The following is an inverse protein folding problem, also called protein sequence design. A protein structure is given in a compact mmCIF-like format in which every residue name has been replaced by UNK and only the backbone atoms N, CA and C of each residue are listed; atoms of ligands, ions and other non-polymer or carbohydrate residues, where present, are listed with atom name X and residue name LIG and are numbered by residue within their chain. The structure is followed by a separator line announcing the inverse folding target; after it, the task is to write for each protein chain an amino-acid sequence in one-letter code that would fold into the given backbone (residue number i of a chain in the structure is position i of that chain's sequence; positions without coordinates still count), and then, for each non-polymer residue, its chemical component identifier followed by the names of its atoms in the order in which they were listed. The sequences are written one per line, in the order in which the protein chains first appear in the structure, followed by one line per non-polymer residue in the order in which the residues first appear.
data_IF_536324465081
#
_entry.id   IF_536324465081
#
_cell.length_a   1.000
_cell.length_b   1.000
_cell.length_c   1.000
_cell.angle_alpha   90.00
_cell.angle_beta   90.00
_cell.angle_gamma   90.00
#
_symmetry.space_group_name_H-M   'P 1'
#
loop_
_entity.id
_entity.type
_entity.pdbx_description
1 polymer ?
#
# COMPACT_ATOMS: atom_id res chain seq x y z
N UNK A 1 -2.41 -28.78 -34.09
CA UNK A 1 -2.08 -28.96 -33.20
C UNK A 1 -2.39 -28.19 -32.24
N UNK A 2 -3.59 -27.58 -31.70
CA UNK A 2 -3.34 -27.13 -30.20
C UNK A 2 -2.35 -26.81 -29.28
N UNK A 3 -1.68 -25.96 -28.95
CA UNK A 3 -0.93 -25.99 -27.93
C UNK A 3 -1.38 -26.19 -26.30
N UNK A 4 -0.88 -27.09 -25.60
CA UNK A 4 -1.52 -27.80 -24.44
C UNK A 4 -0.97 -26.24 -23.59
N UNK A 5 -2.10 -25.58 -23.02
CA UNK A 5 -2.14 -24.66 -21.68
C UNK A 5 -0.55 -25.25 -20.84
N UNK A 6 0.32 -23.77 -20.55
CA UNK A 6 1.39 -24.19 -20.09
C UNK A 6 0.44 -23.93 -18.41
N UNK A 7 1.55 -24.81 -17.78
CA UNK A 7 0.98 -25.19 -16.42
C UNK A 7 0.40 -23.84 -15.78
N UNK A 8 0.95 -22.48 -15.76
CA UNK A 8 0.29 -20.89 -15.39
C UNK A 8 -0.84 -20.80 -15.80
N UNK A 9 -1.40 -21.55 -17.25
CA UNK A 9 -2.89 -20.90 -17.90
C UNK A 9 -3.62 -21.93 -16.96
N UNK A 10 -3.36 -23.10 -17.01
CA UNK A 10 -4.52 -24.00 -16.14
C UNK A 10 -4.72 -23.52 -14.53
N UNK A 11 -3.77 -23.16 -13.80
CA UNK A 11 -4.00 -22.03 -12.52
C UNK A 11 -4.34 -21.27 -12.57
N UNK A 12 -4.26 -20.09 -14.06
CA UNK A 12 -5.06 -19.05 -13.91
C UNK A 12 -6.38 -19.11 -14.45
N UNK A 13 -6.98 -20.06 -14.94
CA UNK A 13 -7.88 -20.84 -15.09
C UNK A 13 -9.08 -21.09 -13.79
N UNK A 14 -8.26 -21.97 -13.62
CA UNK A 14 -8.79 -22.40 -12.08
C UNK A 14 -9.44 -21.18 -11.01
N UNK A 15 -8.59 -20.20 -11.26
CA UNK A 15 -8.91 -18.85 -9.96
C UNK A 15 -9.85 -18.28 -10.49
N UNK A 16 -10.22 -18.01 -11.72
CA UNK A 16 -10.94 -17.51 -12.72
C UNK A 16 -12.29 -18.27 -12.52
N UNK A 17 -12.07 -19.06 -12.58
CA UNK A 17 -13.61 -20.11 -12.22
C UNK A 17 -14.40 -19.63 -11.00
N UNK A 18 -13.00 -20.10 -9.69
CA UNK A 18 -13.31 -19.62 -8.07
C UNK A 18 -14.10 -18.74 -7.94
N UNK A 19 -13.46 -17.55 -8.75
CA UNK A 19 -14.31 -16.31 -8.28
C UNK A 19 -15.27 -15.96 -9.03
N UNK A 20 -15.46 -16.70 -10.08
CA UNK A 20 -16.49 -16.36 -11.12
C UNK A 20 -17.91 -17.24 -10.22
N UNK A 21 -17.57 -18.04 -9.41
CA UNK A 21 -18.20 -18.88 -8.21
C UNK A 21 -18.63 -17.79 -7.28
N UNK A 22 -17.68 -17.69 -6.60
CA UNK A 22 -18.20 -16.72 -5.50
C UNK A 22 -18.81 -15.54 -5.57
N UNK A 23 -18.59 -14.97 -6.78
CA UNK A 23 -19.27 -13.84 -7.61
C UNK A 23 -20.73 -14.30 -8.19
N UNK A 24 -21.20 -15.72 -8.11
CA UNK A 24 -22.36 -16.09 -8.15
C UNK A 24 -23.16 -16.17 -6.74
N UNK A 25 -22.04 -16.57 -6.01
CA UNK A 25 -22.63 -16.78 -4.76
C UNK A 25 -23.31 -16.14 -3.90
N UNK A 26 -22.48 -14.70 -4.18
CA UNK A 26 -22.65 -13.19 -3.92
C UNK A 26 -23.85 -12.64 -4.64
N UNK A 27 -24.30 -12.72 -5.55
CA UNK A 27 -25.35 -12.69 -6.82
C UNK A 27 -24.92 -11.08 -7.52
N UNK A 28 -23.50 -11.49 -7.44
CA UNK A 28 -22.96 -9.78 -7.75
C UNK A 28 -22.80 -10.26 -9.84
N UNK A 29 -22.94 -11.55 -10.74
CA UNK A 29 -22.64 -12.12 -12.28
C UNK A 29 -23.80 -11.47 -12.49
N UNK A 30 -25.03 -11.40 -11.75
CA UNK A 30 -26.61 -10.45 -12.27
C UNK A 30 -26.14 -9.03 -12.20
N UNK A 31 -25.96 -8.61 -13.75
CA UNK A 31 -26.11 -6.69 -13.81
C UNK A 31 -26.74 -6.30 -13.33
N UNK A 32 -27.14 -5.70 -11.96
CA UNK A 32 -28.25 -4.37 -11.86
C UNK A 32 -28.27 -3.53 -12.77
N UNK A 33 -29.44 -3.17 -13.50
CA UNK A 33 -29.44 -2.17 -14.51
C UNK A 33 -29.12 -0.98 -13.51
N UNK A 34 -28.50 0.20 -14.58
CA UNK A 34 -27.92 1.00 -13.26
C UNK A 34 -29.08 1.95 -12.98
N UNK A 35 -29.22 2.20 -11.78
CA UNK A 35 -30.60 3.29 -11.11
C UNK A 35 -29.71 4.39 -11.12
N UNK A 36 -30.30 5.40 -11.88
CA UNK A 36 -30.01 6.60 -11.91
C UNK A 36 -29.89 7.57 -10.18
N UNK A 37 -28.44 7.20 -10.13
CA UNK A 37 -28.60 7.80 -8.48
C UNK A 37 -28.62 9.51 -8.40
N UNK A 38 -29.84 10.05 -7.55
CA UNK A 38 -30.20 11.20 -7.78
C UNK A 38 -28.56 11.96 -7.31
N UNK A 39 -28.76 13.14 -8.25
CA UNK A 39 -26.98 13.95 -7.73
C UNK A 39 -27.60 14.61 -6.18
N UNK A 40 -26.46 14.07 -5.01
CA UNK A 40 -26.53 14.80 -3.67
C UNK A 40 -26.26 16.49 -3.92
N UNK A 41 -26.93 17.19 -2.97
CA UNK A 41 -26.47 18.90 -2.90
C UNK A 41 -25.06 18.79 -2.46
N UNK A 42 -24.50 19.98 -2.69
CA UNK A 42 -23.11 20.20 -2.63
C UNK A 42 -22.52 20.38 -0.98
N UNK A 43 -22.19 20.05 -0.55
CA UNK A 43 -21.82 20.44 0.95
C UNK A 43 -20.99 21.71 0.90
N UNK A 44 -21.44 22.63 2.18
CA UNK A 44 -20.92 24.11 2.09
C UNK A 44 -19.33 24.02 2.43
N UNK A 45 -18.72 24.86 2.55
CA UNK A 45 -17.04 24.89 3.00
C UNK A 45 -16.69 25.00 3.96
N UNK A 46 -16.03 24.45 4.44
CA UNK A 46 -15.82 25.05 5.88
C UNK A 46 -14.45 26.39 6.03
N UNK A 47 -15.00 27.18 7.12
CA UNK A 47 -13.31 28.17 7.01
C UNK A 47 -12.07 28.58 7.70
N UNK A 48 -11.53 28.57 6.50
CA UNK A 48 -10.00 28.39 6.82
C UNK A 48 -9.76 29.61 7.62
N UNK A 49 -8.56 29.20 8.58
CA UNK A 49 -8.08 29.89 9.63
C UNK A 49 -6.91 30.76 8.79
N UNK A 50 -6.37 32.18 9.13
CA UNK A 50 -6.00 32.97 8.95
C UNK A 50 -4.03 32.43 9.06
N UNK A 51 -3.29 33.13 8.02
CA UNK A 51 -1.65 32.51 7.99
C UNK A 51 -1.60 34.01 7.20
N UNK A 52 -0.57 34.78 7.56
CA UNK A 52 -0.09 36.19 7.31
C UNK A 52 1.04 36.01 5.61
N UNK A 53 0.64 37.36 5.29
CA UNK A 53 0.96 37.59 3.97
C UNK A 53 2.47 37.47 3.25
N UNK A 54 2.77 36.53 2.34
CA UNK A 54 3.86 36.69 1.07
C UNK A 54 3.27 37.61 0.21
N UNK A 55 4.33 38.38 -0.30
CA UNK A 55 3.91 39.76 -1.52
C UNK A 55 3.16 38.77 -2.56
N UNK A 56 1.69 39.16 -3.02
CA UNK A 56 0.83 38.91 -3.56
C UNK A 56 0.97 38.99 -4.88
N UNK A 57 0.89 37.97 -5.81
CA UNK A 57 0.52 37.75 -7.63
C UNK A 57 -0.92 38.97 -7.77
N UNK A 58 -1.35 40.22 -7.73
CA UNK A 58 -1.92 41.03 -7.69
C UNK A 58 -3.21 40.44 -8.97
N UNK A 59 -4.12 39.71 -8.75
CA UNK A 59 -4.81 39.24 -10.37
C UNK A 59 -6.01 40.44 -10.35
N UNK A 60 -5.68 41.15 -11.43
CA UNK A 60 -6.62 42.25 -12.32
C UNK A 60 -7.74 42.00 -11.48
N UNK A 61 -8.79 40.80 -11.59
CA UNK A 61 -9.96 40.87 -11.09
C UNK A 61 -10.63 41.69 -9.83
N UNK A 62 -9.46 41.78 -8.72
CA UNK A 62 -9.42 42.56 -7.89
C UNK A 62 -9.72 44.31 -7.45
N UNK A 63 -9.23 44.37 -8.90
CA UNK A 63 -8.82 45.66 -8.69
C UNK A 63 -10.05 46.88 -9.73
N UNK A 64 -11.12 46.00 -9.65
CA UNK A 64 -12.43 46.67 -10.71
C UNK A 64 -11.65 47.58 -11.62
N UNK A 65 -10.94 47.03 -12.53
CA UNK A 65 -10.43 47.70 -13.77
C UNK A 65 -11.74 47.01 -14.95
N UNK A 66 -12.29 47.81 -15.82
CA UNK A 66 -13.21 47.51 -16.87
C UNK A 66 -12.50 46.93 -17.88
N UNK A 67 -13.19 45.57 -18.02
CA UNK A 67 -12.82 44.53 -18.90
C UNK A 67 -12.59 44.92 -20.39
N UNK A 68 -11.77 44.69 -21.44
CA UNK A 68 -11.66 45.24 -22.47
C UNK A 68 -12.44 44.61 -23.40
N UNK A 69 -13.58 45.39 -23.96
CA UNK A 69 -15.00 44.88 -24.93
C UNK A 69 -14.16 44.74 -26.16
N UNK A 70 -13.29 43.45 -26.58
CA UNK A 70 -12.99 42.91 -27.68
C UNK A 70 -13.81 42.42 -28.13
N UNK A 71 -15.04 42.37 -28.89
CA UNK A 71 -15.75 41.69 -29.89
C UNK A 71 -15.91 40.21 -30.04
N UNK A 72 -17.27 39.83 -29.37
CA UNK A 72 -17.61 38.61 -29.23
C UNK A 72 -17.44 38.14 -30.98
N UNK A 73 -16.79 37.13 -31.13
CA UNK A 73 -16.77 35.93 -32.36
C UNK A 73 -17.40 35.10 -31.74
N UNK A 74 -18.13 34.27 -31.67
CA UNK A 74 -18.84 33.64 -31.16
C UNK A 74 -18.39 32.26 -32.03
N UNK A 75 -17.64 32.04 -31.79
CA UNK A 75 -17.02 30.61 -31.84
C UNK A 75 -17.50 29.82 -30.77
N UNK A 76 -18.45 28.69 -31.65
CA UNK A 76 -18.54 27.27 -31.07
C UNK A 76 -17.72 26.64 -29.88
N UNK A 77 -18.15 27.04 -28.72
CA UNK A 77 -16.95 26.70 -27.49
C UNK A 77 -17.32 25.02 -27.56
N UNK A 78 -16.51 24.02 -28.48
CA UNK A 78 -16.37 22.74 -28.03
C UNK A 78 -16.09 22.75 -26.96
N UNK A 79 -16.75 21.71 -25.99
CA UNK A 79 -16.58 20.70 -25.28
C UNK A 79 -14.93 20.64 -25.08
N UNK A 80 -14.01 21.22 -24.77
CA UNK A 80 -12.66 20.34 -24.66
C UNK A 80 -12.40 19.83 -23.33
N UNK A 81 -13.09 18.34 -23.06
CA UNK A 81 -13.28 17.48 -22.12
C UNK A 81 -11.56 17.34 -22.10
N UNK A 82 -11.73 17.95 -20.08
CA UNK A 82 -10.15 18.04 -19.96
C UNK A 82 -10.16 16.35 -19.12
N UNK A 83 -9.38 15.50 -20.01
CA UNK A 83 -9.31 14.24 -20.00
C UNK A 83 -8.38 13.89 -19.02
N UNK A 84 -8.79 14.00 -17.91
CA UNK A 84 -7.90 13.77 -16.65
C UNK A 84 -7.23 12.26 -16.62
N UNK A 85 -5.69 12.45 -17.07
CA UNK A 85 -5.02 11.20 -17.34
C UNK A 85 -5.66 9.73 -16.15
N UNK A 86 -6.12 8.41 -16.32
CA UNK A 86 -6.24 7.50 -15.92
C UNK A 86 -5.07 6.94 -15.13
N UNK A 87 -5.29 7.18 -13.57
CA UNK A 87 -3.92 7.21 -12.84
C UNK A 87 -3.31 5.58 -13.19
N UNK A 88 -2.02 5.58 -13.80
CA UNK A 88 -1.71 4.63 -14.29
C UNK A 88 -1.75 3.45 -13.27
N UNK A 89 -1.92 2.36 -14.00
CA UNK A 89 -1.94 1.07 -13.40
C UNK A 89 0.03 0.87 -12.50
N UNK A 90 -0.33 0.69 -11.12
CA UNK A 90 1.24 0.80 -10.37
C UNK A 90 1.48 -0.93 -11.21
N UNK A 91 2.71 -0.64 -11.92
CA UNK A 91 3.94 -2.29 -11.79
C UNK A 91 4.11 -2.19 -10.66
N UNK A 92 2.91 -3.30 -10.18
CA UNK A 92 4.15 -4.15 -9.22
C UNK A 92 4.95 -4.93 -9.78
N UNK A 93 6.24 -4.53 -9.76
CA UNK A 93 7.62 -5.44 -9.70
C UNK A 93 7.54 -6.20 -8.42
N UNK A 94 7.14 -6.83 -8.50
CA UNK A 94 7.16 -8.44 -7.74
C UNK A 94 8.75 -8.46 -7.69
N UNK A 95 9.71 -8.03 -6.82
CA UNK A 95 11.33 -8.59 -6.16
C UNK A 95 10.76 -9.28 -5.54
N UNK A 96 11.11 -10.48 -6.61
CA UNK A 96 11.45 -11.87 -5.65
C UNK A 96 12.55 -11.63 -4.61
N UNK A 97 11.65 -11.46 -3.37
CA UNK A 97 12.13 -11.41 -2.00
C UNK A 97 13.47 -13.19 -2.32
N UNK A 98 14.19 -13.54 -2.14
CA UNK A 98 14.75 -14.79 -1.86
C UNK A 98 14.57 -15.32 -0.54
N UNK A 99 14.18 -16.36 0.04
CA UNK A 99 14.30 -16.94 1.52
C UNK A 99 15.50 -17.28 2.14
N UNK A 100 15.71 -17.83 3.27
CA UNK A 100 17.06 -17.44 4.11
C UNK A 100 17.39 -18.86 3.51
N UNK A 101 18.62 -19.33 3.25
CA UNK A 101 18.87 -20.48 3.87
C UNK A 101 19.52 -20.81 5.07
N UNK A 102 19.67 -22.52 5.32
CA UNK A 102 19.63 -22.88 6.81
C UNK A 102 20.80 -22.37 7.56
N UNK A 103 22.19 -21.96 6.36
CA UNK A 103 23.18 -21.04 7.29
C UNK A 103 22.99 -19.92 7.30
N UNK A 104 22.35 -19.32 6.61
CA UNK A 104 22.00 -17.47 6.62
C UNK A 104 21.48 -17.66 8.48
N UNK A 105 20.82 -18.16 8.44
CA UNK A 105 19.71 -18.33 9.22
C UNK A 105 20.69 -18.86 10.91
N UNK A 106 21.68 -19.46 10.53
CA UNK A 106 22.63 -19.57 11.67
C UNK A 106 23.29 -18.33 12.05
N UNK A 107 24.07 -18.15 10.66
CA UNK A 107 24.26 -16.76 10.97
C UNK A 107 23.91 -15.48 11.68
N UNK A 108 22.69 -15.62 11.25
CA UNK A 108 21.76 -14.52 11.44
C UNK A 108 21.69 -14.60 13.22
N UNK A 109 21.14 -15.93 13.59
CA UNK A 109 21.14 -16.08 15.10
C UNK A 109 22.69 -16.13 16.34
N UNK A 110 23.76 -16.25 15.12
CA UNK A 110 24.68 -16.01 16.41
C UNK A 110 24.96 -14.56 16.31
N UNK A 111 24.72 -13.68 15.28
CA UNK A 111 25.19 -11.98 15.57
C UNK A 111 24.06 -11.20 16.13
N UNK A 112 22.50 -11.74 16.01
CA UNK A 112 21.86 -11.12 16.72
C UNK A 112 20.86 -11.60 17.70
N UNK A 113 21.22 -11.54 19.49
CA UNK A 113 20.35 -12.34 19.92
C UNK A 113 18.82 -11.96 19.87
N UNK A 114 17.50 -12.72 19.86
CA UNK A 114 16.22 -12.46 19.79
C UNK A 114 15.44 -11.14 20.60
N UNK A 115 16.32 -11.48 21.72
CA UNK A 115 15.50 -9.74 23.10
C UNK A 115 16.62 -8.56 22.19
N UNK A 116 17.38 -8.04 22.19
CA UNK A 116 17.97 -7.17 21.17
C UNK A 116 17.73 -6.73 19.89
N UNK A 117 17.30 -7.81 18.76
CA UNK A 117 17.56 -7.66 17.28
C UNK A 117 16.22 -6.31 16.75
N UNK A 118 15.36 -5.89 17.83
CA UNK A 118 14.59 -4.47 17.35
C UNK A 118 15.62 -3.18 17.63
N UNK A 119 16.37 -3.52 18.91
CA UNK A 119 17.00 -2.25 18.63
C UNK A 119 18.23 -2.01 18.07
N UNK A 120 18.96 -3.17 17.40
CA UNK A 120 19.85 -3.31 16.45
C UNK A 120 19.38 -3.28 15.19
N UNK A 121 18.02 -3.43 15.09
CA UNK A 121 16.86 -3.14 14.13
C UNK A 121 17.02 -1.14 13.98
N UNK A 122 16.83 -0.59 14.82
CA UNK A 122 16.70 0.73 15.20
C UNK A 122 17.98 1.70 14.98
N UNK A 123 18.93 0.55 15.41
CA UNK A 123 20.27 1.25 15.25
C UNK A 123 20.24 1.19 13.36
N UNK A 124 20.70 0.63 12.87
CA UNK A 124 20.35 0.09 11.42
C UNK A 124 19.71 1.47 10.61
N UNK A 125 18.58 1.43 10.84
CA UNK A 125 17.62 2.02 10.14
C UNK A 125 17.84 3.52 10.36
N UNK A 126 18.04 4.56 11.37
CA UNK A 126 18.92 5.41 12.34
C UNK A 126 20.09 5.62 11.48
N UNK A 127 21.24 4.65 11.67
CA UNK A 127 22.26 5.44 11.25
C UNK A 127 23.08 5.12 10.07
N UNK A 128 22.60 3.73 9.24
CA UNK A 128 22.90 2.97 7.95
C UNK A 128 22.47 3.52 7.47
N UNK A 129 20.90 2.72 7.46
CA UNK A 129 19.88 3.01 6.22
C UNK A 129 19.26 5.16 6.24
N UNK A 130 19.67 5.58 6.98
CA UNK A 130 18.63 7.08 7.39
C UNK A 130 17.56 7.16 6.81
N UNK A 131 16.57 6.56 7.54
CA UNK A 131 15.48 6.89 6.97
C UNK A 131 14.51 7.75 8.06
N UNK A 132 13.41 8.65 7.76
CA UNK A 132 13.11 9.35 8.52
C UNK A 132 12.62 9.02 9.64
N UNK A 133 12.58 10.02 10.60
CA UNK A 133 12.25 9.66 11.78
C UNK A 133 10.86 8.60 12.18
N UNK A 134 9.70 9.63 11.19
CA UNK A 134 8.51 9.07 11.44
C UNK A 134 8.11 7.93 10.28
N UNK A 135 8.66 7.56 9.96
CA UNK A 135 8.88 6.20 9.14
C UNK A 135 9.48 5.05 9.84
N UNK A 136 10.47 5.14 10.45
CA UNK A 136 11.18 4.49 11.81
C UNK A 136 10.18 4.10 13.05
N UNK A 137 9.74 5.09 13.57
CA UNK A 137 8.56 5.13 13.85
C UNK A 137 7.49 3.77 13.31
N UNK A 138 6.76 4.51 12.60
CA UNK A 138 6.35 3.21 11.86
C UNK A 138 6.59 1.79 11.87
N UNK A 139 7.89 1.80 11.45
CA UNK A 139 8.13 0.64 11.01
C UNK A 139 8.57 -0.50 11.83
N UNK A 140 8.97 0.19 13.53
CA UNK A 140 9.10 -0.28 14.80
C UNK A 140 8.41 -0.28 15.43
N UNK A 141 7.08 0.40 15.23
CA UNK A 141 5.67 -0.37 15.35
C UNK A 141 4.91 -1.61 15.50
N UNK A 142 5.04 -1.93 14.18
CA UNK A 142 4.80 -3.09 13.89
C UNK A 142 5.96 -4.31 14.04
N UNK A 143 6.72 -4.04 14.17
CA UNK A 143 7.82 -4.58 14.04
C UNK A 143 8.11 -5.25 15.53
N UNK A 144 7.54 -4.15 16.49
CA UNK A 144 7.58 -4.74 18.05
C UNK A 144 6.30 -5.29 18.36
N UNK A 145 5.06 -4.89 17.54
CA UNK A 145 3.78 -5.96 17.60
C UNK A 145 4.52 -7.29 17.27
N UNK A 146 5.25 -7.65 15.97
CA UNK A 146 5.08 -9.00 15.82
C UNK A 146 5.80 -9.48 16.22
N UNK A 147 7.00 -8.69 16.94
CA UNK A 147 7.73 -9.71 17.69
C UNK A 147 7.49 -10.13 18.65
N UNK A 148 6.52 -9.66 19.39
CA UNK A 148 5.40 -9.92 20.65
C UNK A 148 4.83 -10.97 20.83
N UNK A 149 4.51 -10.83 19.47
CA UNK A 149 2.89 -12.07 19.06
C UNK A 149 1.66 -11.36 18.95
N UNK A 150 1.47 -10.09 19.37
CA UNK A 150 0.54 -9.38 19.17
C UNK A 150 -0.01 -9.44 17.84
N UNK A 151 1.09 -9.61 17.01
CA UNK A 151 0.34 -9.56 15.22
C UNK A 151 -0.11 -7.98 14.87
N UNK A 152 -0.89 -7.50 13.69
CA UNK A 152 -0.90 -6.40 13.41
C UNK A 152 -2.42 -6.82 12.94
N UNK A 153 -3.06 -5.94 12.86
CA UNK A 153 -4.45 -5.67 12.56
C UNK A 153 -4.55 -4.48 11.75
N UNK A 154 -5.50 -4.21 10.66
CA UNK A 154 -6.45 -3.15 10.01
C UNK A 154 -7.59 -3.28 10.67
N UNK A 155 -7.92 -1.72 10.53
CA UNK A 155 -8.98 -1.36 11.05
C UNK A 155 -10.61 -2.22 10.31
N UNK A 156 -10.77 -2.57 8.96
CA UNK A 156 -11.01 -2.64 8.26
C UNK A 156 -11.65 -4.19 8.45
N UNK A 157 -10.45 -5.05 8.76
CA UNK A 157 -10.67 -6.50 9.13
C UNK A 157 -11.31 -6.79 9.72
N UNK A 158 -12.22 -8.04 10.25
CA UNK A 158 -12.77 -8.54 11.10
C UNK A 158 -12.46 -7.87 12.75
N UNK A 159 -12.65 -8.37 13.68
CA UNK A 159 -12.53 -7.57 15.11
C UNK A 159 -11.31 -8.75 15.18
N UNK A 160 -11.61 -10.45 15.35
CA UNK A 160 -10.55 -11.30 15.61
C UNK A 160 -9.44 -11.28 14.82
N UNK A 161 -9.45 -10.77 13.25
CA UNK A 161 -8.40 -11.22 12.36
C UNK A 161 -7.43 -10.30 12.42
N UNK A 162 -6.24 -11.21 12.54
CA UNK A 162 -5.17 -10.68 13.12
C UNK A 162 -3.98 -11.05 12.58
N UNK A 163 -2.72 -10.52 11.29
CA UNK A 163 -1.46 -10.57 10.81
C UNK A 163 -0.81 -11.62 11.92
N UNK A 164 -0.66 -12.85 11.86
CA UNK A 164 0.70 -13.65 12.73
C UNK A 164 0.13 -12.98 14.38
N UNK A 165 -1.28 -13.11 14.77
CA UNK A 165 -1.38 -13.29 16.03
C UNK A 165 -1.13 -14.39 16.43
N UNK A 166 -0.28 -14.92 17.84
CA UNK A 166 0.22 -15.83 18.57
C UNK A 166 1.73 -16.42 17.86
N UNK A 167 2.01 -15.71 16.99
CA UNK A 167 3.51 -16.07 16.17
C UNK A 167 4.51 -15.23 16.72
N UNK A 168 5.56 -15.40 16.89
CA UNK A 168 6.59 -14.57 16.97
C UNK A 168 7.47 -14.19 16.06
N UNK A 169 7.75 -13.25 15.56
CA UNK A 169 8.68 -12.68 14.20
C UNK A 169 9.93 -12.49 15.06
N UNK A 170 10.96 -13.45 14.13
CA UNK A 170 12.44 -13.20 14.55
C UNK A 170 13.32 -12.53 13.53
N UNK A 171 14.48 -12.50 13.91
CA UNK A 171 15.35 -11.57 12.73
C UNK A 171 15.47 -12.96 11.83
N UNK A 172 15.38 -14.39 12.29
CA UNK A 172 15.51 -15.79 11.12
C UNK A 172 14.31 -15.89 10.62
N UNK A 173 13.35 -15.24 11.10
CA UNK A 173 12.61 -15.54 10.33
C UNK A 173 11.82 -15.38 8.46
N UNK A 174 11.32 -16.22 7.89
CA UNK A 174 11.77 -15.70 6.40
C UNK A 174 10.48 -14.50 5.95
N UNK A 175 10.85 -13.97 5.93
CA UNK A 175 10.42 -12.65 5.21
C UNK A 175 9.48 -12.76 3.75
N UNK A 176 10.15 -13.88 3.16
CA UNK A 176 9.24 -14.15 1.87
C UNK A 176 8.16 -14.76 2.36
N UNK A 177 8.13 -15.93 3.13
CA UNK A 177 6.90 -16.21 3.41
C UNK A 177 5.75 -15.65 4.55
N UNK A 178 6.33 -14.60 5.17
CA UNK A 178 5.45 -13.89 5.51
C UNK A 178 5.01 -12.69 5.20
N UNK A 179 5.72 -12.00 3.90
CA UNK A 179 4.68 -11.53 3.06
C UNK A 179 3.60 -12.20 2.26
N UNK A 180 4.00 -14.00 1.49
CA UNK A 180 2.99 -14.17 1.06
C UNK A 180 1.44 -14.38 2.08
N UNK A 181 1.87 -14.38 3.47
CA UNK A 181 0.68 -15.01 4.27
C UNK A 181 -0.15 -14.10 4.49
N UNK A 182 0.77 -12.55 4.66
CA UNK A 182 0.01 -11.28 4.69
C UNK A 182 -0.44 -10.98 3.41
N UNK A 183 -0.63 -11.48 2.13
CA UNK A 183 -1.34 -11.72 0.87
C UNK A 183 -2.35 -12.04 0.89
N UNK A 184 -2.19 -13.69 1.75
CA UNK A 184 -3.83 -14.01 1.72
C UNK A 184 -4.43 -13.71 2.61
N UNK A 185 -3.94 -13.23 3.68
CA UNK A 185 -4.93 -12.34 5.06
C UNK A 185 -5.13 -10.94 3.93
N UNK A 186 -4.68 -10.36 2.97
CA UNK A 186 -5.37 -9.33 2.38
C UNK A 186 -6.32 -9.61 1.19
N UNK A 187 -6.09 -10.94 1.01
CA UNK A 187 -7.55 -11.55 0.25
C UNK A 187 -8.11 -11.70 0.22
N UNK A 188 -8.43 -12.23 1.74
CA UNK A 188 -9.51 -12.83 2.52
C UNK A 188 -10.50 -11.90 3.24
N UNK A 189 -9.88 -10.80 3.80
CA UNK A 189 -10.51 -9.93 4.90
C UNK A 189 -10.07 -8.68 4.38
N UNK A 190 -9.68 -8.41 3.03
CA UNK A 190 -10.05 -7.00 2.25
C UNK A 190 -8.11 -6.29 2.37
N UNK A 191 -7.72 -5.34 1.34
CA UNK A 191 -6.18 -4.88 1.30
C UNK A 191 -6.11 -3.96 2.61
N UNK A 192 -4.89 -4.17 3.29
CA UNK A 192 -4.12 -3.06 3.80
C UNK A 192 -4.19 -1.26 2.89
N UNK A 193 -5.30 -0.85 3.50
CA UNK A 193 -5.96 0.89 3.02
C UNK A 193 -4.03 1.91 3.46
N UNK A 194 -3.63 1.45 4.36
CA UNK A 194 -2.23 1.97 4.39
C UNK A 194 -0.80 1.58 3.27
N UNK A 195 -1.18 1.11 2.35
CA UNK A 195 -0.45 0.70 0.76
C UNK A 195 0.83 -0.29 1.27
N UNK A 196 0.57 -1.11 2.52
CA UNK A 196 1.64 -2.02 2.80
C UNK A 196 2.00 -1.79 4.47
N UNK A 197 2.28 -0.42 4.82
CA UNK A 197 2.79 -0.21 5.95
C UNK A 197 2.24 -1.18 7.41
N UNK A 198 1.34 -1.43 7.19
CA UNK A 198 0.88 -2.37 8.31
C UNK A 198 2.11 -3.70 8.55
N UNK A 199 2.35 -4.22 7.39
CA UNK A 199 3.16 -5.39 7.78
C UNK A 199 4.23 -5.45 6.64
N UNK A 200 4.06 -5.21 4.63
CA UNK A 200 4.70 -5.80 4.20
C UNK A 200 6.12 -4.89 4.01
N UNK A 201 5.58 -3.03 4.47
CA UNK A 201 6.97 -2.08 4.41
C UNK A 201 7.90 -2.32 5.84
N UNK A 202 7.13 -2.99 6.91
CA UNK A 202 7.85 -3.31 7.88
C UNK A 202 9.36 -4.68 7.70
N UNK A 203 8.35 -5.75 7.10
CA UNK A 203 8.91 -6.65 6.91
C UNK A 203 9.85 -6.41 5.49
N UNK A 204 9.72 -5.71 4.53
CA UNK A 204 10.55 -5.35 3.92
C UNK A 204 11.98 -4.76 4.30
N UNK A 205 12.10 -4.00 5.17
CA UNK A 205 12.72 -3.24 6.15
C UNK A 205 13.87 -4.03 7.19
N UNK A 206 13.04 -5.13 7.40
CA UNK A 206 13.32 -6.15 8.42
C UNK A 206 14.84 -6.90 7.13
N UNK A 207 14.30 -7.06 6.02
CA UNK A 207 15.00 -8.51 5.10
C UNK A 207 16.15 -7.20 4.87
N UNK A 208 16.07 -5.95 4.67
CA UNK A 208 17.08 -4.89 4.09
C UNK A 208 18.14 -5.43 5.31
N UNK A 209 17.74 -5.20 6.61
CA UNK A 209 18.58 -5.21 7.96
C UNK A 209 19.14 -6.86 7.78
N UNK A 210 18.53 -7.86 7.34
CA UNK A 210 18.99 -9.44 7.73
C UNK A 210 19.91 -9.26 5.93
N UNK A 211 20.19 -8.74 4.99
CA UNK A 211 21.10 -8.56 4.01
C UNK A 211 22.58 -7.83 4.31
N UNK A 212 21.87 -6.95 5.34
CA UNK A 212 22.64 -6.01 5.98
C UNK A 212 23.72 -6.89 6.95
N UNK A 213 23.32 -7.86 7.90
CA UNK A 213 24.02 -8.66 8.81
C UNK A 213 24.70 -9.85 8.38
N UNK A 214 23.99 -10.31 6.86
CA UNK A 214 24.69 -11.23 6.05
C UNK A 214 25.87 -10.71 5.05
N UNK A 215 26.00 -9.22 5.11
CA UNK A 215 27.06 -8.96 4.15
C UNK A 215 26.68 -8.88 2.73
N UNK A 216 25.30 -9.27 2.16
CA UNK A 216 25.07 -8.86 1.17
C UNK A 216 25.24 -7.75 0.23
N UNK A 217 25.20 -6.23 0.83
CA UNK A 217 24.62 -4.90 0.66
C UNK A 217 25.77 -4.22 0.29
#
# INVERSE_FOLDING_TARGET
MAKSPSNYELLRLQRIERNNERLKTLGLLDKPKPTKAARTPPKKAKKTVLVSPSPRRASRRLQNQPAPTSILIEEPRTKTTVHRPRPRPRRIIEEIIPSLSDEQKQILSSKVAQAEFVDKLQHFLTDVHQISASNLARVLRSITKLSSGEGVRAPQWPENCHFLKGEVVSITSDVHELIERGRECEEEWGRDLGNGWLYNHPLRKLRLFQSYLLGDE
#
